data_IF_615905604544
#
_entry.id   IF_615905604544
#
_cell.length_a   1.000
_cell.length_b   1.000
_cell.length_c   1.000
_cell.angle_alpha   90.00
_cell.angle_beta   90.00
_cell.angle_gamma   90.00
#
_symmetry.space_group_name_H-M   'P 1'
#
loop_
_entity.id
_entity.type
_entity.pdbx_description
1 polymer ?
#
# COMPACT_ATOMS: atom_id res chain seq x y z
N UNK A 1 -27.49 49.54 -31.15
CA UNK A 1 -26.54 50.73 -31.50
C UNK A 1 -25.31 50.32 -32.22
N UNK A 2 -24.42 50.39 -33.11
CA UNK A 2 -23.80 51.50 -33.45
C UNK A 2 -22.72 51.83 -32.58
N UNK A 3 -21.51 52.01 -33.05
CA UNK A 3 -20.39 51.72 -33.74
C UNK A 3 -19.19 51.10 -33.33
N UNK A 4 -17.85 50.50 -33.87
CA UNK A 4 -17.71 50.40 -35.19
C UNK A 4 -16.38 50.23 -35.49
N UNK A 5 -15.70 50.01 -36.79
CA UNK A 5 -14.19 50.07 -37.17
C UNK A 5 -13.05 49.86 -36.61
N UNK A 6 -11.74 49.44 -36.93
CA UNK A 6 -11.11 48.97 -37.88
C UNK A 6 -9.58 48.76 -37.87
N UNK A 7 -8.64 48.25 -38.40
CA UNK A 7 -8.29 48.13 -39.41
C UNK A 7 -6.81 46.86 -39.53
N UNK A 8 -6.77 45.90 -39.89
CA UNK A 8 -5.56 45.18 -40.82
C UNK A 8 -5.81 43.81 -41.60
N UNK A 9 -5.04 43.77 -42.95
CA UNK A 9 -4.77 42.61 -43.39
C UNK A 9 -3.61 42.74 -44.48
N UNK A 10 -3.36 41.18 -44.35
CA UNK A 10 -1.80 40.41 -45.12
C UNK A 10 -2.05 39.90 -45.86
N UNK A 11 -2.54 39.91 -46.96
CA UNK A 11 -2.01 38.55 -47.85
C UNK A 11 -0.90 38.14 -48.10
N UNK A 12 -0.69 36.92 -47.77
CA UNK A 12 0.82 36.04 -48.57
C UNK A 12 0.16 34.82 -49.31
N UNK A 13 0.01 34.99 -50.92
CA UNK A 13 0.23 33.95 -51.73
C UNK A 13 1.83 32.96 -51.60
N UNK A 14 1.75 31.98 -51.62
CA UNK A 14 2.81 30.43 -51.97
C UNK A 14 2.45 29.03 -52.21
N UNK A 15 2.92 28.83 -53.45
CA UNK A 15 3.32 27.59 -54.17
C UNK A 15 2.26 26.71 -53.59
N UNK A 16 1.23 25.71 -54.20
CA UNK A 16 0.82 24.44 -54.62
C UNK A 16 1.76 23.24 -53.93
N UNK A 17 1.62 22.12 -53.33
CA UNK A 17 2.22 20.70 -52.90
C UNK A 17 1.22 19.58 -53.12
N UNK A 18 0.57 19.11 -54.03
CA UNK A 18 -0.23 18.04 -54.49
C UNK A 18 0.56 16.61 -53.77
N UNK A 19 0.93 16.82 -52.14
CA UNK A 19 0.62 15.79 -51.92
C UNK A 19 -0.24 14.89 -51.17
N UNK A 20 -0.29 13.37 -51.57
CA UNK A 20 -1.10 12.23 -51.19
C UNK A 20 -1.25 12.59 -49.56
N UNK A 21 -2.43 12.78 -49.33
CA UNK A 21 -2.67 12.40 -47.56
C UNK A 21 -2.48 11.22 -47.60
N UNK A 22 -1.61 10.15 -47.32
CA UNK A 22 -2.37 8.61 -46.57
C UNK A 22 -2.43 9.19 -45.35
N UNK A 23 -3.49 8.86 -44.87
CA UNK A 23 -3.91 8.96 -43.68
C UNK A 23 -3.10 7.83 -42.74
N UNK A 24 -2.36 8.79 -42.18
CA UNK A 24 -1.27 7.88 -40.95
C UNK A 24 -2.33 7.75 -39.93
N UNK A 25 -2.98 6.54 -39.58
CA UNK A 25 -3.64 6.34 -38.12
C UNK A 25 -2.73 6.56 -37.53
N UNK A 26 -2.82 7.35 -36.54
CA UNK A 26 -2.02 7.61 -35.44
C UNK A 26 -2.46 6.83 -34.72
N UNK A 27 -1.74 5.66 -34.51
CA UNK A 27 -2.31 4.86 -33.18
C UNK A 27 -1.36 5.31 -31.91
N UNK A 28 -2.62 6.36 -31.19
CA UNK A 28 -2.24 6.65 -29.89
C UNK A 28 -2.27 5.21 -28.91
N UNK A 29 -0.95 4.87 -29.05
CA UNK A 29 -0.81 4.10 -27.75
C UNK A 29 -1.47 3.97 -26.49
N UNK A 30 -2.76 3.67 -26.21
CA UNK A 30 -3.59 3.32 -25.63
C UNK A 30 -2.25 3.52 -24.24
N UNK A 31 -2.60 4.22 -23.25
CA UNK A 31 -1.76 4.31 -21.85
C UNK A 31 -1.49 3.18 -21.30
N UNK A 32 -0.29 2.01 -21.60
CA UNK A 32 -0.45 0.81 -20.96
C UNK A 32 -0.32 1.29 -19.80
N UNK A 33 -1.96 0.13 -19.07
CA UNK A 33 -1.84 -0.06 -17.73
C UNK A 33 -0.67 -0.65 -17.42
N UNK A 34 -0.01 0.17 -16.22
CA UNK A 34 1.31 -0.37 -16.03
C UNK A 34 0.94 -2.12 -15.14
N UNK A 35 1.78 -2.61 -16.08
CA UNK A 35 1.27 -4.08 -15.43
C UNK A 35 2.12 -4.19 -14.32
N UNK A 36 1.28 -4.48 -13.21
CA UNK A 36 1.89 -4.99 -11.60
C UNK A 36 2.83 -6.27 -11.83
N UNK A 37 3.69 -6.62 -11.19
CA UNK A 37 4.50 -5.59 -9.99
C UNK A 37 4.90 -4.66 -10.84
N UNK A 38 5.22 -3.48 -10.52
CA UNK A 38 6.29 -2.56 -11.09
C UNK A 38 7.43 -1.85 -10.27
N UNK A 39 8.22 -0.97 -11.08
CA UNK A 39 8.67 0.15 -10.36
C UNK A 39 10.33 -1.01 -9.64
N UNK A 40 10.05 -1.75 -9.62
CA UNK A 40 11.00 -3.18 -8.89
C UNK A 40 10.55 -3.85 -8.06
N UNK A 41 9.40 -3.88 -7.88
CA UNK A 41 8.86 -4.60 -6.61
C UNK A 41 8.61 -5.89 -6.94
N UNK A 42 8.75 -7.10 -6.24
CA UNK A 42 9.15 -8.27 -6.16
C UNK A 42 7.49 -8.43 -6.86
N UNK A 43 7.45 -9.67 -7.43
CA UNK A 43 6.05 -10.51 -7.79
C UNK A 43 5.48 -11.07 -6.28
N UNK A 44 4.20 -11.31 -6.10
CA UNK A 44 3.85 -12.23 -5.29
C UNK A 44 3.47 -13.62 -5.86
N UNK A 45 4.67 -14.57 -5.76
CA UNK A 45 4.26 -15.64 -6.39
C UNK A 45 3.43 -16.87 -5.87
N UNK A 46 2.32 -16.81 -5.29
CA UNK A 46 1.30 -17.37 -4.46
C UNK A 46 0.40 -16.57 -3.96
N UNK A 47 -0.29 -16.00 -5.05
CA UNK A 47 -1.42 -14.84 -4.54
C UNK A 47 -2.56 -15.44 -3.55
N UNK A 48 -2.33 -14.39 -2.50
CA UNK A 48 -3.85 -14.58 -1.78
C UNK A 48 -5.06 -14.04 -2.34
N UNK A 49 -6.35 -14.87 -3.35
CA UNK A 49 -7.80 -14.27 -3.49
C UNK A 49 -8.37 -14.52 -2.90
N UNK A 50 -8.89 -14.83 -2.01
CA UNK A 50 -10.04 -14.82 -0.74
C UNK A 50 -9.74 -13.95 0.13
N UNK A 51 -10.08 -12.63 0.02
CA UNK A 51 -9.49 -11.62 1.40
C UNK A 51 -10.76 -10.54 1.74
N UNK A 52 -12.33 -11.09 0.49
CA UNK A 52 -13.18 -10.48 0.91
C UNK A 52 -13.41 -9.97 2.59
N UNK A 53 -13.61 -11.55 3.21
CA UNK A 53 -14.37 -11.45 4.92
C UNK A 53 -13.15 -10.22 5.41
N UNK A 54 -11.99 -10.56 4.92
CA UNK A 54 -10.63 -9.48 5.84
C UNK A 54 -10.93 -8.08 5.95
N UNK A 55 -11.34 -7.91 4.23
CA UNK A 55 -12.00 -6.61 3.56
C UNK A 55 -13.09 -5.99 4.50
N UNK A 56 -14.01 -6.00 4.46
CA UNK A 56 -15.11 -6.43 5.79
C UNK A 56 -15.02 -6.41 7.13
N UNK A 57 -14.58 -7.48 7.32
CA UNK A 57 -14.26 -7.43 9.15
C UNK A 57 -12.20 -8.00 8.80
N UNK A 58 -11.67 -6.71 9.54
CA UNK A 58 -10.28 -7.06 9.06
C UNK A 58 -9.57 -8.09 10.76
N UNK A 59 -10.68 -8.02 11.79
CA UNK A 59 -10.24 -8.21 13.43
C UNK A 59 -10.64 -9.98 13.04
N UNK A 60 -11.26 -10.31 11.79
CA UNK A 60 -11.44 -11.73 11.80
C UNK A 60 -10.16 -12.44 11.04
N UNK A 61 -8.79 -11.24 10.63
CA UNK A 61 -7.52 -11.94 10.29
C UNK A 61 -6.64 -12.79 11.17
N UNK A 62 -6.82 -12.50 12.91
CA UNK A 62 -5.88 -12.46 13.45
C UNK A 62 -6.91 -13.10 14.63
N UNK A 63 -7.06 -14.02 15.55
CA UNK A 63 -7.47 -13.96 16.77
C UNK A 63 -7.31 -13.53 18.17
N UNK A 64 -7.78 -12.89 18.78
CA UNK A 64 -6.83 -11.71 19.97
C UNK A 64 -6.42 -12.43 20.77
N UNK A 65 -6.68 -13.80 20.91
CA UNK A 65 -5.31 -14.83 21.40
C UNK A 65 -4.12 -15.21 20.79
N UNK A 66 -4.25 -15.46 19.59
CA UNK A 66 -2.91 -15.15 19.04
C UNK A 66 -1.82 -14.16 18.97
N UNK A 67 -2.34 -13.13 19.03
CA UNK A 67 -2.12 -11.27 19.48
C UNK A 67 -1.59 -11.36 20.78
N UNK A 68 -2.54 -11.87 21.59
CA UNK A 68 -1.64 -12.25 23.00
C UNK A 68 -0.92 -12.82 23.05
N UNK A 69 -0.23 -13.77 22.61
CA UNK A 69 0.54 -14.83 22.49
C UNK A 69 2.15 -14.16 22.34
N UNK A 70 1.40 -13.21 21.43
CA UNK A 70 2.74 -12.65 20.26
C UNK A 70 3.16 -11.38 21.22
N UNK A 71 2.44 -10.57 21.98
CA UNK A 71 2.48 -8.61 22.11
C UNK A 71 2.17 -8.63 23.83
N UNK A 72 1.57 -9.65 24.63
CA UNK A 72 1.13 -9.45 25.76
C UNK A 72 -0.60 -9.06 25.80
N UNK A 73 -1.31 -8.69 27.20
CA UNK A 73 -2.53 -9.27 26.94
C UNK A 73 -2.90 -7.84 26.45
N UNK A 74 -4.18 -8.26 25.96
CA UNK A 74 -4.90 -7.12 25.05
C UNK A 74 -6.18 -6.49 26.14
N UNK A 75 -6.74 -5.24 26.28
CA UNK A 75 -7.28 -4.54 27.06
C UNK A 75 -9.16 -4.90 26.18
N UNK A 76 -8.65 -4.14 24.79
CA UNK A 76 -9.78 -4.63 23.68
C UNK A 76 -9.29 -4.53 22.48
N UNK A 77 -9.81 -5.06 21.10
CA UNK A 77 -9.53 -4.62 19.90
C UNK A 77 -10.75 -3.94 19.03
N UNK A 78 -10.88 -3.40 18.45
CA UNK A 78 -11.56 -3.03 17.23
C UNK A 78 -11.41 -2.45 15.62
N UNK A 79 -12.66 -2.66 14.99
CA UNK A 79 -12.07 -1.71 13.48
C UNK A 79 -11.79 -0.45 13.60
N UNK A 80 -10.87 0.13 12.98
CA UNK A 80 -11.00 1.57 12.68
C UNK A 80 -10.75 1.43 11.22
N UNK A 81 -11.78 2.53 10.92
CA UNK A 81 -11.56 3.01 9.30
C UNK A 81 -10.13 4.31 9.02
N UNK A 82 -9.89 3.83 7.75
CA UNK A 82 -9.09 4.87 7.70
C UNK A 82 -8.67 4.66 6.31
N UNK A 83 -8.25 6.04 5.53
CA UNK A 83 -8.20 6.34 4.03
C UNK A 83 -7.90 5.66 3.02
N UNK A 84 -6.98 4.63 3.12
CA UNK A 84 -6.97 3.27 2.36
C UNK A 84 -7.64 1.88 2.54
N UNK A 85 -8.10 1.74 3.91
CA UNK A 85 -8.86 0.73 4.11
C UNK A 85 -9.66 0.24 5.52
N UNK A 86 -9.81 -0.76 5.75
CA UNK A 86 -10.18 -0.96 7.51
C UNK A 86 -9.11 -1.39 7.67
N UNK A 87 -8.68 -0.99 9.14
CA UNK A 87 -7.81 -2.35 9.69
C UNK A 87 -8.36 -2.58 11.30
N UNK A 88 -7.72 -3.56 11.85
CA UNK A 88 -8.43 -3.88 13.16
C UNK A 88 -7.15 -3.42 14.14
N UNK A 89 -7.37 -2.84 14.89
CA UNK A 89 -6.92 -2.13 15.88
C UNK A 89 -6.60 -2.86 17.15
N UNK A 90 -6.03 -3.22 18.29
CA UNK A 90 -5.78 -3.84 19.44
C UNK A 90 -5.06 -2.67 20.71
N UNK A 91 -5.50 -2.50 21.36
CA UNK A 91 -5.08 -2.10 22.83
C UNK A 91 -4.77 -2.58 24.09
N UNK A 92 -3.35 -2.71 23.83
CA UNK A 92 -2.37 -3.56 25.17
C UNK A 92 -2.87 -2.97 26.77
N UNK A 93 -3.21 -3.98 27.42
CA UNK A 93 -3.12 -3.21 29.20
C UNK A 93 -2.03 -2.35 29.55
N UNK A 94 -0.86 -2.59 28.99
CA UNK A 94 0.37 -2.28 28.95
C UNK A 94 0.43 -0.65 28.05
N UNK A 95 -0.50 0.16 28.54
CA UNK A 95 -0.51 1.06 27.79
C UNK A 95 0.56 2.67 28.15
N UNK A 96 0.39 3.33 27.39
CA UNK A 96 -0.14 3.58 26.13
C UNK A 96 0.24 2.46 24.64
N UNK A 97 0.11 1.46 24.36
CA UNK A 97 0.74 0.32 23.53
C UNK A 97 -0.25 0.15 22.91
N UNK A 98 -0.21 -0.09 21.51
CA UNK A 98 -1.42 -0.70 20.52
C UNK A 98 -0.94 -1.44 19.40
N UNK A 99 -0.91 -2.10 18.52
CA UNK A 99 -1.44 -2.66 17.20
C UNK A 99 -2.54 -2.74 16.34
N UNK A 100 -1.95 -1.83 15.21
CA UNK A 100 -3.11 -1.80 13.76
C UNK A 100 -2.25 -2.57 12.78
N UNK A 101 -3.57 -3.41 12.16
CA UNK A 101 -3.04 -4.05 11.13
C UNK A 101 -4.49 -4.55 10.06
N UNK A 102 -4.25 -4.69 8.76
CA UNK A 102 -5.38 -4.93 8.04
C UNK A 102 -4.87 -4.69 6.66
N UNK A 103 -6.11 -5.09 5.59
CA UNK A 103 -5.66 -4.86 3.87
C UNK A 103 -5.89 -3.07 3.44
N UNK A 104 -4.66 -2.96 2.85
CA UNK A 104 -5.00 -1.51 2.05
C UNK A 104 -5.60 -1.75 0.96
N UNK A 105 -6.72 -1.77 0.81
CA UNK A 105 -7.47 -1.69 -0.17
C UNK A 105 -8.13 -0.36 -1.13
N UNK A 106 -7.35 0.66 -0.48
CA UNK A 106 -7.04 1.42 -1.36
C UNK A 106 -6.33 2.18 -2.53
N UNK A 107 -5.01 1.28 -2.04
CA UNK A 107 -3.76 1.01 -2.92
C UNK A 107 -3.91 -0.36 -3.78
N UNK A 108 -4.17 0.46 -5.14
CA UNK A 108 -4.38 -0.76 -6.17
C UNK A 108 -3.06 -1.37 -6.86
N UNK A 109 -1.95 -1.35 -6.61
CA UNK A 109 -0.81 -1.60 -6.77
C UNK A 109 0.09 -2.17 -6.07
N UNK A 110 -0.27 -2.85 -4.69
CA UNK A 110 0.11 -3.31 -3.76
C UNK A 110 1.59 -3.17 -3.43
N UNK A 111 3.12 -3.68 -3.38
CA UNK A 111 4.45 -3.27 -2.94
C UNK A 111 4.63 -2.32 -4.02
N UNK A 112 4.14 -2.47 -5.31
CA UNK A 112 4.85 -1.15 -6.29
C UNK A 112 4.60 0.21 -5.91
N UNK A 113 3.39 0.24 -5.33
CA UNK A 113 3.07 1.80 -4.66
C UNK A 113 4.90 2.09 -4.16
N UNK A 114 5.01 1.36 -2.75
CA UNK A 114 6.06 1.56 -1.63
C UNK A 114 7.54 1.47 -2.86
N UNK A 115 7.60 0.85 -3.95
CA UNK A 115 8.85 0.80 -4.57
C UNK A 115 9.17 2.41 -5.30
N UNK A 116 8.14 2.73 -5.31
CA UNK A 116 7.68 4.04 -6.53
C UNK A 116 7.90 5.26 -5.20
N UNK A 117 7.02 5.56 -4.46
CA UNK A 117 7.59 6.06 -3.38
C UNK A 117 8.99 6.29 -2.71
N UNK A 118 9.46 4.80 -2.53
CA UNK A 118 11.03 4.79 -2.11
C UNK A 118 11.56 5.52 -3.64
N UNK A 119 11.27 5.28 -4.44
CA UNK A 119 12.01 6.05 -6.04
C UNK A 119 12.24 7.23 -6.54
N UNK A 120 10.76 7.62 -5.71
CA UNK A 120 10.87 9.35 -5.82
C UNK A 120 11.65 9.82 -5.03
N UNK A 121 12.05 9.50 -3.28
CA UNK A 121 12.28 9.90 -2.09
C UNK A 121 11.23 10.24 -0.94
N UNK A 122 10.41 9.96 -1.53
CA UNK A 122 9.16 9.75 -0.66
C UNK A 122 9.39 8.79 0.92
N UNK A 123 9.87 8.41 0.87
CA UNK A 123 10.36 7.15 2.11
C UNK A 123 11.66 7.99 2.75
N UNK A 124 11.75 7.88 4.13
CA UNK A 124 12.59 8.21 4.93
C UNK A 124 13.22 6.94 5.29
N UNK A 125 12.50 5.79 5.45
CA UNK A 125 13.03 4.35 5.96
C UNK A 125 12.11 3.38 4.38
N UNK A 126 13.23 2.32 3.64
CA UNK A 126 12.73 1.49 3.18
C UNK A 126 13.84 -0.04 2.91
N UNK A 127 12.90 -0.76 3.61
CA UNK A 127 13.79 -2.19 3.61
C UNK A 127 13.13 -3.60 3.36
N UNK A 128 13.51 -4.09 2.15
CA UNK A 128 12.92 -5.03 2.13
C UNK A 128 13.31 -6.10 3.10
N UNK A 129 12.53 -7.29 3.66
CA UNK A 129 13.06 -7.96 4.74
C UNK A 129 12.65 -9.83 4.11
N UNK A 130 13.29 -10.60 4.59
CA UNK A 130 12.86 -12.28 4.31
C UNK A 130 11.36 -12.20 3.99
N UNK A 131 11.05 -13.09 2.67
CA UNK A 131 9.62 -13.61 2.59
C UNK A 131 8.79 -14.05 4.08
N UNK A 132 7.89 -13.38 4.54
CA UNK A 132 6.97 -13.94 5.22
C UNK A 132 6.02 -14.74 5.02
N UNK A 133 5.82 -15.93 5.58
CA UNK A 133 4.92 -16.88 4.54
C UNK A 133 5.33 -17.54 3.31
N UNK A 134 5.77 -17.28 2.37
CA UNK A 134 6.37 -16.52 1.23
C UNK A 134 5.98 -15.85 0.39
N UNK A 135 5.47 -14.81 1.04
CA UNK A 135 5.01 -13.42 0.37
C UNK A 135 6.26 -12.30 0.63
N UNK A 136 6.51 -11.63 -0.19
CA UNK A 136 7.39 -10.42 -0.47
C UNK A 136 7.09 -9.89 0.79
N UNK A 137 7.93 -8.59 1.37
CA UNK A 137 7.74 -7.90 2.67
C UNK A 137 8.45 -6.72 2.61
N UNK A 138 8.01 -5.60 3.29
CA UNK A 138 9.03 -4.30 3.04
C UNK A 138 8.39 -3.82 4.58
N UNK A 139 9.60 -3.42 5.27
CA UNK A 139 9.71 -2.44 6.43
C UNK A 139 10.09 -1.00 5.89
N UNK A 140 8.77 -0.33 6.34
CA UNK A 140 8.81 0.99 5.33
C UNK A 140 8.37 2.17 6.19
N UNK A 141 8.49 4.17 6.64
CA UNK A 141 8.06 5.28 6.96
C UNK A 141 8.74 6.40 5.98
N UNK A 142 7.05 7.12 6.61
CA UNK A 142 7.48 8.58 6.15
C UNK A 142 7.71 9.58 7.61
N UNK A 143 9.08 9.70 8.19
CA UNK A 143 9.12 10.62 9.48
C UNK A 143 7.87 9.58 10.28
N UNK A 144 7.60 8.31 10.39
CA UNK A 144 7.04 7.85 11.24
C UNK A 144 7.80 6.86 11.99
N UNK A 145 9.10 6.78 12.32
CA UNK A 145 10.23 6.38 13.06
C UNK A 145 10.24 6.33 14.34
N UNK A 146 10.31 5.66 14.89
CA UNK A 146 10.67 5.51 16.69
C UNK A 146 11.25 4.18 17.53
N UNK A 147 11.42 4.12 18.96
CA UNK A 147 11.17 3.34 19.41
C UNK A 147 9.80 2.98 19.88
N UNK A 148 9.83 1.75 19.70
CA UNK A 148 8.51 0.88 19.69
C UNK A 148 7.44 1.31 18.61
N UNK A 149 7.84 1.68 17.55
CA UNK A 149 7.36 1.93 15.91
C UNK A 149 8.12 1.02 15.19
N UNK A 150 7.03 0.33 14.30
CA UNK A 150 7.65 -0.28 12.87
C UNK A 150 6.18 -0.35 12.19
N UNK A 151 6.40 -0.16 10.62
CA UNK A 151 5.42 -0.48 9.63
C UNK A 151 5.86 -1.42 9.03
N UNK A 152 5.13 -2.57 8.60
CA UNK A 152 5.46 -3.45 7.92
C UNK A 152 4.32 -3.47 6.85
N UNK A 153 4.50 -3.71 5.25
CA UNK A 153 3.73 -4.25 4.38
C UNK A 153 4.24 -5.57 3.96
N UNK A 154 3.42 -6.69 3.93
CA UNK A 154 3.64 -7.95 2.66
C UNK A 154 2.48 -7.82 1.76
N UNK A 155 2.70 -8.48 0.46
CA UNK A 155 2.11 -8.50 -0.66
C UNK A 155 1.90 -9.17 -0.70
N UNK A 156 0.26 -9.63 -0.52
CA UNK A 156 -0.86 -10.70 -0.77
C UNK A 156 -0.81 -10.89 -2.05
N UNK A 157 -0.82 -10.39 -2.79
CA UNK A 157 -0.66 -10.23 -4.46
C UNK A 157 -0.43 -8.89 -4.60
N UNK A 158 -0.22 -8.75 -5.89
CA UNK A 158 0.82 -7.84 -7.02
C UNK A 158 -0.06 -6.57 -7.19
N UNK A 159 -1.43 -6.62 -6.73
CA UNK A 159 -2.58 -5.67 -6.47
C UNK A 159 -2.57 -4.89 -4.69
N UNK A 160 -1.86 -6.00 -3.93
CA UNK A 160 -2.73 -5.85 -3.08
C UNK A 160 -1.47 -5.79 -1.68
N UNK A 161 -2.14 -5.68 -0.57
CA UNK A 161 -0.86 -5.47 0.94
C UNK A 161 -1.61 -5.29 2.29
N UNK A 162 -1.44 -6.45 3.02
CA UNK A 162 -1.58 -6.17 4.71
C UNK A 162 -0.30 -5.89 5.11
N UNK A 163 -1.03 -4.68 6.11
CA UNK A 163 0.02 -3.77 6.96
C UNK A 163 -0.02 -4.07 8.44
N UNK A 164 1.13 -4.29 8.90
CA UNK A 164 0.83 -4.64 10.39
C UNK A 164 2.28 -3.51 11.12
N UNK A 165 1.20 -3.12 12.29
CA UNK A 165 1.43 -1.32 12.62
C UNK A 165 1.33 -1.46 14.23
N UNK A 166 2.53 -1.96 14.69
CA UNK A 166 2.91 -1.54 16.33
C UNK A 166 3.41 -0.34 16.83
N UNK A 167 2.75 0.58 17.24
CA UNK A 167 3.10 1.62 18.20
C UNK A 167 2.95 0.90 20.05
N UNK A 168 4.56 0.98 20.65
CA UNK A 168 4.48 0.17 21.69
C UNK A 168 5.13 1.10 22.45
N UNK A 169 4.95 1.60 23.71
CA UNK A 169 5.07 2.06 24.63
C UNK A 169 6.26 1.51 26.37
N UNK A 170 6.70 2.32 26.89
CA UNK A 170 7.33 1.27 28.25
C UNK A 170 6.31 0.66 28.70
N UNK A 171 6.87 -0.69 28.63
CA UNK A 171 6.00 -1.68 29.85
C UNK A 171 5.69 -2.89 28.47
N UNK A 172 5.46 -2.75 27.58
CA UNK A 172 5.31 -3.49 26.25
C UNK A 172 6.39 -5.02 26.02
N UNK A 173 6.29 -6.07 26.19
CA UNK A 173 7.44 -7.12 25.93
C UNK A 173 7.94 -6.95 25.08
N UNK A 174 7.50 -6.65 24.02
CA UNK A 174 7.52 -6.58 22.04
C UNK A 174 8.51 -4.90 21.96
N UNK A 175 8.38 -3.77 23.33
CA UNK A 175 9.09 -2.47 22.91
C UNK A 175 10.59 -2.38 22.10
N UNK A 176 11.19 -3.61 22.67
CA UNK A 176 12.67 -3.51 22.12
C UNK A 176 12.44 -3.80 20.32
N UNK A 177 11.52 -4.89 19.96
CA UNK A 177 11.14 -5.52 18.65
C UNK A 177 10.15 -5.40 18.21
N UNK A 178 9.81 -3.98 17.79
CA UNK A 178 8.46 -3.60 17.13
C UNK A 178 8.77 -4.26 15.93
N UNK A 179 9.26 -4.51 14.91
CA UNK A 179 9.66 -5.15 13.44
C UNK A 179 9.41 -6.75 14.03
N UNK A 180 9.85 -7.57 14.86
CA UNK A 180 10.03 -8.79 14.77
C UNK A 180 8.10 -9.09 15.63
N UNK A 181 7.79 -8.07 16.25
CA UNK A 181 6.69 -8.00 16.38
C UNK A 181 5.53 -8.29 15.34
N UNK A 182 5.75 -6.85 14.35
CA UNK A 182 4.69 -6.93 12.92
C UNK A 182 5.20 -7.96 12.31
N UNK A 183 6.49 -9.08 12.20
CA UNK A 183 6.46 -10.37 11.16
C UNK A 183 5.60 -11.18 12.09
N UNK A 184 6.00 -11.56 12.63
CA UNK A 184 4.92 -12.94 13.85
C UNK A 184 3.74 -12.69 13.48
N UNK A 185 2.92 -11.25 13.70
CA UNK A 185 1.58 -10.71 13.14
C UNK A 185 1.22 -10.85 11.93
N UNK A 186 1.73 -10.70 10.83
CA UNK A 186 2.14 -10.96 9.24
C UNK A 186 1.98 -12.04 9.14
N UNK A 187 2.94 -13.21 9.61
CA UNK A 187 2.88 -14.41 9.66
C UNK A 187 1.82 -15.27 10.10
N UNK A 188 1.16 -14.57 11.19
CA UNK A 188 0.11 -15.33 12.04
C UNK A 188 -1.65 -15.16 10.53
N UNK A 189 -1.75 -13.50 10.20
CA UNK A 189 -2.72 -13.40 9.66
C UNK A 189 -2.53 -14.00 7.79
N UNK A 190 -1.18 -14.05 7.54
CA UNK A 190 -1.39 -14.62 6.00
C UNK A 190 -1.40 -16.77 6.24
N UNK A 191 -1.08 -17.02 7.76
CA UNK A 191 -1.45 -18.64 7.79
C UNK A 191 -3.41 -18.81 7.98
N UNK A 192 -3.85 -17.53 8.44
CA UNK A 192 -5.13 -17.63 8.83
C UNK A 192 -6.08 -16.98 7.54
N UNK A 193 -5.28 -16.36 6.38
CA UNK A 193 -6.13 -16.01 5.06
C UNK A 193 -5.77 -17.16 4.29
N UNK A 194 -4.82 -17.91 4.53
CA UNK A 194 -4.64 -19.43 3.71
C UNK A 194 -5.46 -20.58 3.89
N UNK A 195 -6.24 -20.58 5.13
CA UNK A 195 -7.55 -21.33 5.55
C UNK A 195 -8.91 -21.03 5.40
N UNK A 196 -9.01 -19.90 4.60
CA UNK A 196 -10.43 -18.99 4.61
C UNK A 196 -10.91 -19.00 3.72
#
# INVERSE_FOLDING_TARGET
MKRFLLLAAAVSILAGGCGTQVAGTATTSAPSSARLPSDGAPAVANPIANTAVVEADPCSAIPTAEIEAIGGAVERSRTVDLSEGLNCSWLFSEAPSTLSAGLVVGNKKGLSALYAQKSTGGLTTFKPVDSIEGHPAVIYANGSEGRGTCTLAVGLRDDLVYTVIPHLSSGNPMLADPCGMATKVAAAAIKNLKKS
#
